data_IF_193469704903
#
_entry.id   IF_193469704903
#
_cell.length_a   1.000
_cell.length_b   1.000
_cell.length_c   1.000
_cell.angle_alpha   90.00
_cell.angle_beta   90.00
_cell.angle_gamma   90.00
#
_symmetry.space_group_name_H-M   'P 1'
#
loop_
_entity.id
_entity.type
_entity.pdbx_description
1 polymer ?
#
# COMPACT_ATOMS: atom_id res chain seq x y z
N UNK A 1 26.53 -6.31 23.34
CA UNK A 1 27.29 -7.05 22.49
C UNK A 1 26.36 -7.25 20.75
N UNK A 2 26.70 -7.08 20.01
CA UNK A 2 26.23 -7.00 18.69
C UNK A 2 25.27 -7.95 18.11
N UNK A 3 24.29 -8.87 18.74
CA UNK A 3 23.68 -10.28 18.20
C UNK A 3 23.43 -9.40 16.15
N UNK A 4 24.63 -10.30 15.40
CA UNK A 4 24.31 -10.24 14.07
C UNK A 4 23.17 -11.24 13.70
N UNK A 5 22.03 -10.95 13.38
CA UNK A 5 21.15 -11.76 12.52
C UNK A 5 21.30 -12.33 10.90
N UNK A 6 21.22 -13.49 10.77
CA UNK A 6 21.01 -14.03 9.22
C UNK A 6 19.89 -14.88 9.31
N UNK A 7 19.34 -14.70 7.87
CA UNK A 7 17.98 -15.29 7.60
C UNK A 7 18.57 -16.27 6.01
N UNK A 8 17.95 -17.48 6.17
CA UNK A 8 18.35 -18.55 5.19
C UNK A 8 16.80 -18.63 4.82
N UNK A 9 16.68 -18.14 3.55
CA UNK A 9 15.75 -19.04 2.45
C UNK A 9 16.02 -18.98 1.68
N UNK A 10 15.26 -19.65 0.41
CA UNK A 10 16.12 -20.63 -0.82
C UNK A 10 16.63 -19.47 -1.87
N UNK A 11 16.60 -18.04 -2.05
CA UNK A 11 16.60 -17.26 -2.69
C UNK A 11 16.63 -16.05 -1.84
N UNK A 12 17.88 -15.32 -1.31
CA UNK A 12 17.74 -13.54 -1.09
C UNK A 12 17.74 -12.69 -1.92
N UNK A 13 16.75 -11.74 -1.31
CA UNK A 13 17.15 -10.53 -2.34
C UNK A 13 16.84 -9.43 -1.46
N UNK A 14 18.16 -8.91 -0.85
CA UNK A 14 18.58 -7.60 -0.51
C UNK A 14 17.98 -7.12 0.81
N UNK A 15 18.68 -6.30 2.00
CA UNK A 15 18.22 -5.99 3.12
C UNK A 15 17.99 -4.48 2.22
N UNK A 16 16.99 -4.20 2.26
CA UNK A 16 16.54 -2.90 2.27
C UNK A 16 16.54 -1.85 3.24
N UNK A 17 18.02 -1.13 3.25
CA UNK A 17 18.12 -0.09 3.30
C UNK A 17 18.51 0.25 5.24
N UNK A 18 18.92 1.05 5.87
CA UNK A 18 18.99 0.60 7.60
C UNK A 18 18.60 1.86 7.38
N UNK A 19 17.26 2.09 8.78
CA UNK A 19 16.34 3.27 9.55
C UNK A 19 16.18 3.75 8.35
N UNK A 20 14.92 3.07 7.73
CA UNK A 20 14.56 3.82 6.79
C UNK A 20 12.87 4.66 7.32
N UNK A 21 12.35 4.02 8.39
CA UNK A 21 11.39 4.14 9.55
C UNK A 21 11.21 5.54 10.34
N UNK A 22 10.62 6.47 9.96
CA UNK A 22 10.61 7.92 10.77
C UNK A 22 10.08 7.59 12.33
N UNK A 23 8.99 6.36 12.45
CA UNK A 23 8.42 6.26 13.43
C UNK A 23 8.97 5.19 14.42
N UNK A 24 9.93 4.34 13.93
CA UNK A 24 10.66 3.29 14.38
C UNK A 24 12.02 4.11 15.43
N UNK A 25 12.05 3.91 16.46
CA UNK A 25 12.78 4.45 17.41
C UNK A 25 14.14 3.08 17.53
N UNK A 26 14.97 3.61 16.38
CA UNK A 26 16.14 2.75 16.37
C UNK A 26 17.14 2.84 17.73
N UNK A 27 17.65 1.49 17.95
CA UNK A 27 18.76 1.87 18.73
C UNK A 27 20.06 1.77 18.68
N UNK A 28 20.72 1.63 17.17
CA UNK A 28 22.18 0.85 16.73
C UNK A 28 21.93 0.74 14.99
N UNK A 29 23.04 -0.07 15.27
CA UNK A 29 22.92 -0.01 13.62
C UNK A 29 22.05 -1.16 13.57
N UNK A 30 22.01 -1.84 11.93
CA UNK A 30 20.94 -3.12 11.31
C UNK A 30 19.68 -2.67 11.95
N UNK A 31 19.15 -2.28 12.41
CA UNK A 31 17.71 -1.82 12.36
C UNK A 31 17.22 -2.19 14.00
N UNK A 32 18.06 -2.47 14.54
CA UNK A 32 18.14 -2.73 16.21
C UNK A 32 17.44 -2.04 16.60
N UNK A 33 16.03 -2.31 17.42
CA UNK A 33 14.68 -1.40 17.97
C UNK A 33 15.19 -1.75 19.21
N UNK A 34 14.49 -1.87 20.55
CA UNK A 34 13.93 -2.16 21.53
C UNK A 34 12.98 -3.58 21.63
N UNK A 35 14.03 -4.34 22.32
CA UNK A 35 13.58 -5.74 22.00
C UNK A 35 13.81 -6.47 20.95
N UNK A 36 14.36 -6.46 19.89
CA UNK A 36 14.93 -6.76 18.72
C UNK A 36 15.51 -5.85 17.74
N UNK A 37 14.76 -6.64 16.55
CA UNK A 37 15.19 -6.13 15.02
C UNK A 37 14.13 -5.87 13.94
N UNK A 38 14.44 -5.18 13.48
CA UNK A 38 12.98 -4.57 12.58
C UNK A 38 14.35 -4.78 10.66
N UNK A 39 13.32 -5.78 9.90
CA UNK A 39 14.00 -6.57 8.96
C UNK A 39 12.27 -6.40 7.94
N UNK A 40 12.59 -5.72 6.64
CA UNK A 40 11.72 -6.07 5.51
C UNK A 40 12.39 -6.74 4.55
N UNK A 41 10.94 -7.29 4.25
CA UNK A 41 11.42 -8.23 3.02
C UNK A 41 10.41 -8.80 1.87
N UNK A 42 10.88 -8.54 0.73
CA UNK A 42 9.80 -8.70 -0.61
C UNK A 42 10.17 -9.57 -1.40
N UNK A 43 9.18 -10.47 -1.54
CA UNK A 43 8.97 -11.82 -2.62
C UNK A 43 8.21 -11.41 -3.91
N UNK A 44 8.47 -11.84 -5.19
CA UNK A 44 7.91 -11.56 -5.78
C UNK A 44 6.31 -12.78 -6.50
N UNK A 45 6.18 -13.78 -5.04
CA UNK A 45 5.61 -14.84 -5.47
C UNK A 45 5.06 -15.31 -4.17
N UNK A 46 3.80 -15.74 -4.16
CA UNK A 46 2.93 -15.74 -2.88
C UNK A 46 3.19 -17.55 -2.41
N UNK A 47 2.50 -17.47 -1.66
CA UNK A 47 2.31 -18.95 -0.58
C UNK A 47 3.20 -18.91 0.69
N UNK A 48 3.48 -20.44 1.16
CA UNK A 48 4.72 -20.67 2.16
C UNK A 48 5.53 -20.48 2.35
N UNK A 49 5.87 -19.41 3.05
CA UNK A 49 7.90 -19.06 3.15
C UNK A 49 8.78 -19.09 4.52
N UNK A 50 9.07 -19.96 4.83
CA UNK A 50 9.86 -20.34 5.82
C UNK A 50 11.08 -19.78 5.92
N UNK A 51 11.31 -19.63 7.50
CA UNK A 51 12.41 -18.06 7.83
C UNK A 51 13.53 -19.26 8.69
N UNK A 52 14.64 -19.13 8.80
CA UNK A 52 14.99 -19.80 10.13
C UNK A 52 15.66 -18.54 10.46
N UNK A 53 15.86 -17.21 11.78
CA UNK A 53 16.25 -16.69 12.33
C UNK A 53 17.75 -17.49 13.04
N UNK A 54 18.94 -16.82 12.64
CA UNK A 54 19.89 -17.34 13.26
C UNK A 54 20.92 -16.11 13.89
N UNK A 55 21.21 -16.55 15.35
CA UNK A 55 22.26 -15.81 16.12
C UNK A 55 23.73 -16.67 16.08
N UNK A 56 24.26 -15.22 16.46
CA UNK A 56 26.28 -15.71 16.57
C UNK A 56 26.23 -16.14 18.33
N UNK A 57 26.39 -16.47 18.59
CA UNK A 57 27.42 -17.65 19.58
C UNK A 57 28.55 -17.96 20.29
N UNK A 58 29.52 -17.45 20.41
CA UNK A 58 31.03 -17.63 20.19
C UNK A 58 31.22 -17.27 18.58
N UNK A 59 31.86 -18.34 18.40
CA UNK A 59 32.06 -18.21 16.45
C UNK A 59 31.06 -19.42 15.86
N UNK A 60 30.10 -19.49 16.63
CA UNK A 60 28.89 -20.39 16.05
C UNK A 60 27.85 -19.91 15.58
N UNK A 61 26.86 -20.15 14.91
CA UNK A 61 25.96 -19.80 14.33
C UNK A 61 24.10 -20.64 14.91
N UNK A 62 24.16 -20.65 15.49
CA UNK A 62 22.79 -20.94 16.37
C UNK A 62 21.53 -20.60 15.65
N UNK A 63 20.58 -21.85 15.46
CA UNK A 63 19.08 -21.14 15.13
C UNK A 63 18.35 -20.51 16.30
N UNK A 64 18.02 -19.52 15.74
CA UNK A 64 17.29 -18.83 17.34
C UNK A 64 16.16 -18.66 17.62
N UNK A 65 15.43 -19.05 16.32
CA UNK A 65 13.86 -19.70 15.87
C UNK A 65 13.64 -19.95 14.16
N UNK A 66 12.50 -20.73 14.03
CA UNK A 66 11.84 -20.59 12.74
C UNK A 66 10.65 -20.09 12.88
N UNK A 67 10.73 -18.95 11.92
CA UNK A 67 9.08 -18.67 11.13
C UNK A 67 8.12 -19.41 9.96
N UNK A 68 7.32 -19.82 10.19
CA UNK A 68 6.11 -19.83 8.95
C UNK A 68 5.23 -18.49 8.39
N UNK A 69 5.24 -18.21 7.46
CA UNK A 69 4.82 -16.96 7.29
C UNK A 69 4.17 -17.60 5.68
N UNK A 70 2.33 -17.45 5.84
CA UNK A 70 1.70 -17.41 4.47
C UNK A 70 1.56 -16.28 3.86
N UNK A 71 2.24 -15.75 2.67
CA UNK A 71 2.06 -14.60 2.07
C UNK A 71 0.74 -14.66 1.17
N UNK A 72 -0.28 -14.05 1.04
CA UNK A 72 -1.10 -14.06 0.12
C UNK A 72 -0.71 -13.27 -1.46
N UNK A 73 -1.81 -13.71 -2.34
CA UNK A 73 -1.78 -13.43 -3.61
C UNK A 73 -2.11 -12.05 -3.92
N UNK A 74 -1.04 -11.34 -4.01
CA UNK A 74 -1.73 -9.71 -3.90
C UNK A 74 -3.31 -9.18 -5.18
N UNK A 75 -3.00 -9.88 -6.33
CA UNK A 75 -3.24 -9.63 -7.41
C UNK A 75 -4.86 -10.17 -6.69
N UNK A 76 -5.29 -11.45 -6.82
CA UNK A 76 -6.38 -12.27 -6.03
C UNK A 76 -6.76 -11.58 -5.13
N UNK A 77 -6.30 -11.11 -4.38
CA UNK A 77 -6.62 -9.85 -3.19
C UNK A 77 -7.39 -9.08 -3.45
N UNK A 78 -6.75 -8.13 -3.92
CA UNK A 78 -7.24 -6.73 -4.92
C UNK A 78 -8.76 -7.13 -5.21
N UNK A 79 -7.95 -8.06 -6.09
CA UNK A 79 -9.20 -8.65 -7.11
C UNK A 79 -10.98 -9.21 -6.16
N UNK A 80 -10.64 -9.48 -5.38
CA UNK A 80 -11.56 -9.90 -3.97
C UNK A 80 -11.93 -9.15 -3.58
N UNK A 81 -11.42 -7.99 -2.61
CA UNK A 81 -11.56 -6.46 -2.29
C UNK A 81 -12.67 -5.42 -3.43
N UNK A 82 -11.87 -5.25 -4.52
CA UNK A 82 -12.78 -4.95 -5.52
C UNK A 82 -14.31 -5.10 -5.92
N UNK A 83 -14.42 -6.58 -5.45
CA UNK A 83 -15.26 -7.18 -5.41
C UNK A 83 -16.61 -6.43 -4.50
N UNK A 84 -16.04 -7.06 -3.24
CA UNK A 84 -16.62 -7.08 -2.09
C UNK A 84 -17.15 -5.20 -2.30
N UNK A 85 -16.36 -4.42 -2.24
CA UNK A 85 -16.76 -2.89 -2.69
C UNK A 85 -17.89 -2.89 -3.44
N UNK A 86 -17.78 -3.62 -5.14
CA UNK A 86 -18.77 -3.30 -5.77
C UNK A 86 -20.39 -3.61 -5.26
N UNK A 87 -20.38 -5.25 -4.87
CA UNK A 87 -21.43 -5.66 -4.23
C UNK A 87 -21.77 -5.03 -2.99
N UNK A 88 -20.85 -4.49 -2.13
CA UNK A 88 -21.54 -3.86 -0.47
C UNK A 88 -22.28 -1.97 -1.31
N UNK A 89 -21.96 -1.45 -2.54
CA UNK A 89 -22.55 0.02 -2.96
C UNK A 89 -23.09 -0.05 -3.87
N UNK A 90 -23.33 -0.95 -5.08
CA UNK A 90 -24.26 -1.19 -5.83
C UNK A 90 -24.94 -2.25 -5.94
N UNK A 91 -26.05 -2.36 -6.93
CA UNK A 91 -26.73 -3.50 -7.33
C UNK A 91 -26.86 -3.54 -8.84
N UNK A 92 -27.89 -4.31 -9.32
CA UNK A 92 -28.32 -4.84 -10.40
C UNK A 92 -29.15 -3.82 -11.43
N UNK A 93 -29.65 -2.89 -10.41
CA UNK A 93 -30.70 -2.26 -11.47
C UNK A 93 -30.01 -0.66 -11.56
N UNK A 94 -28.76 -0.35 -11.09
CA UNK A 94 -27.92 0.77 -11.32
C UNK A 94 -27.72 1.01 -12.52
N UNK A 95 -27.26 2.37 -13.28
CA UNK A 95 -26.53 2.21 -14.73
C UNK A 95 -25.13 2.61 -14.21
N UNK A 96 -24.54 2.11 -15.29
CA UNK A 96 -22.64 1.98 -15.33
C UNK A 96 -21.91 3.12 -14.70
N UNK A 97 -22.93 4.79 -14.80
CA UNK A 97 -22.74 5.92 -14.36
C UNK A 97 -22.73 5.67 -12.88
N UNK A 98 -24.16 5.73 -12.65
CA UNK A 98 -24.23 5.80 -11.35
C UNK A 98 -23.73 4.38 -10.24
N UNK A 99 -23.12 3.33 -10.69
CA UNK A 99 -22.10 2.93 -10.30
C UNK A 99 -20.95 2.84 -9.79
N UNK A 100 -20.19 3.80 -10.91
CA UNK A 100 -19.09 4.21 -10.71
C UNK A 100 -19.28 5.67 -9.63
N UNK A 101 -19.82 6.29 -9.96
CA UNK A 101 -20.31 7.30 -8.97
C UNK A 101 -20.60 6.86 -7.16
N UNK A 102 -20.78 5.49 -7.12
CA UNK A 102 -20.74 4.80 -5.94
C UNK A 102 -19.69 4.05 -5.54
N UNK A 103 -18.99 4.29 -6.54
CA UNK A 103 -17.57 3.89 -6.23
C UNK A 103 -16.81 5.15 -5.72
N UNK A 104 -16.70 5.79 -6.40
CA UNK A 104 -16.14 7.14 -6.35
C UNK A 104 -16.29 7.47 -4.99
N UNK A 105 -17.34 7.73 -4.78
CA UNK A 105 -18.14 8.27 -2.91
C UNK A 105 -17.19 7.00 -2.01
N UNK A 106 -17.31 5.77 -2.13
CA UNK A 106 -16.86 4.95 -1.38
C UNK A 106 -14.89 5.08 -1.56
N UNK A 107 -14.48 5.36 -2.15
CA UNK A 107 -13.24 5.57 -1.93
C UNK A 107 -13.14 6.93 -1.15
N UNK A 108 -13.65 8.08 -1.58
CA UNK A 108 -13.52 9.54 -1.15
C UNK A 108 -13.92 9.03 0.52
N UNK A 109 -14.94 8.70 0.73
CA UNK A 109 -15.14 8.38 2.29
C UNK A 109 -14.67 7.42 3.11
N UNK A 110 -13.75 6.27 2.43
CA UNK A 110 -12.81 5.67 3.15
C UNK A 110 -11.67 5.62 3.39
N UNK A 111 -10.97 6.49 2.46
CA UNK A 111 -9.64 6.72 2.43
C UNK A 111 -8.92 7.90 2.60
N UNK A 112 -8.05 8.45 2.80
CA UNK A 112 -7.44 9.68 3.16
C UNK A 112 -6.12 9.33 2.48
N UNK A 113 -5.28 10.62 1.67
CA UNK A 113 -4.69 11.35 1.28
C UNK A 113 -3.13 10.30 1.93
N UNK A 114 -2.33 9.95 1.02
CA UNK A 114 -1.09 9.92 1.53
C UNK A 114 -0.22 10.68 2.27
N UNK A 115 0.21 10.68 3.13
CA UNK A 115 0.61 11.25 4.40
C UNK A 115 2.28 11.61 3.33
N UNK A 116 2.87 10.63 2.70
CA UNK A 116 3.85 10.55 2.16
C UNK A 116 4.13 11.29 0.56
N UNK A 117 4.59 12.25 0.60
CA UNK A 117 4.50 13.23 -1.01
C UNK A 117 5.99 13.17 -1.16
N UNK A 118 6.72 12.66 -2.13
CA UNK A 118 8.13 12.14 -2.91
C UNK A 118 8.89 12.97 -2.56
N UNK A 119 8.35 14.55 -1.86
CA UNK A 119 9.54 16.21 -1.73
C UNK A 119 9.25 15.82 0.01
N UNK A 120 8.90 14.95 0.72
CA UNK A 120 8.81 15.29 2.24
C UNK A 120 9.15 14.13 3.20
N UNK A 121 9.73 12.99 2.67
CA UNK A 121 10.75 12.26 3.22
C UNK A 121 9.97 11.23 4.72
N UNK A 122 9.13 11.52 5.11
CA UNK A 122 8.87 10.75 6.09
C UNK A 122 8.34 9.15 5.80
N UNK A 123 8.72 8.16 5.77
CA UNK A 123 8.39 7.22 5.74
C UNK A 123 7.84 6.70 6.99
N UNK A 124 6.78 6.16 7.38
CA UNK A 124 6.11 5.76 8.30
C UNK A 124 5.99 4.03 8.61
N UNK A 125 6.25 3.00 9.36
CA UNK A 125 6.12 1.75 9.03
C UNK A 125 4.63 1.82 9.31
N UNK A 126 3.90 2.68 10.38
CA UNK A 126 2.50 2.51 10.25
C UNK A 126 1.50 2.51 8.49
N UNK A 127 2.41 3.31 7.93
CA UNK A 127 1.87 3.20 6.45
C UNK A 127 2.46 2.30 5.59
N UNK A 128 2.97 1.24 5.93
CA UNK A 128 3.31 0.20 5.01
C UNK A 128 2.40 -0.96 5.07
N UNK A 129 2.30 -1.32 3.87
CA UNK A 129 0.91 -2.42 3.30
C UNK A 129 0.18 -2.38 1.69
N UNK A 130 -0.55 -2.82 1.85
CA UNK A 130 -1.61 -3.00 0.68
C UNK A 130 -2.54 -1.76 0.69
N UNK A 131 -2.80 -0.63 -0.09
CA UNK A 131 -3.87 0.53 0.19
C UNK A 131 -5.10 0.13 0.47
N UNK A 132 -5.76 -0.81 0.37
CA UNK A 132 -7.20 -1.41 0.43
C UNK A 132 -7.15 -1.40 1.80
N UNK A 133 -6.15 -2.07 2.84
CA UNK A 133 -6.24 -2.40 3.65
C UNK A 133 -5.55 -0.89 5.00
N UNK A 134 -5.00 -0.24 4.30
CA UNK A 134 -3.99 0.89 5.11
C UNK A 134 -5.33 2.12 4.81
N UNK A 135 -6.30 2.25 3.99
CA UNK A 135 -6.90 3.10 4.18
C UNK A 135 -6.39 4.62 3.69
N UNK A 136 -5.01 4.50 3.00
CA UNK A 136 -4.46 5.91 2.86
C UNK A 136 -4.55 5.77 0.82
N UNK A 137 -3.87 6.63 0.07
CA UNK A 137 -3.60 6.53 -1.44
C UNK A 137 -3.27 8.21 -1.58
N UNK A 138 -2.76 8.56 -2.64
CA UNK A 138 -2.45 9.66 -3.79
C UNK A 138 -3.28 9.09 -4.68
N UNK A 139 -3.44 10.51 -5.43
CA UNK A 139 -3.93 10.56 -6.79
C UNK A 139 -3.78 9.21 -8.04
N UNK A 140 -2.78 8.82 -7.86
CA UNK A 140 -2.06 7.61 -8.47
C UNK A 140 -3.07 6.44 -8.40
N UNK A 141 -2.78 6.36 -6.91
CA UNK A 141 -3.25 4.89 -6.26
C UNK A 141 -4.71 5.29 -6.60
N UNK A 142 -5.63 6.18 -6.11
CA UNK A 142 -6.71 6.79 -6.80
C UNK A 142 -7.72 6.47 -7.84
N UNK A 143 -6.24 7.43 -9.15
CA UNK A 143 -7.40 6.90 -10.52
C UNK A 143 -6.72 5.47 -10.85
N UNK A 144 -6.06 4.47 -10.06
CA UNK A 144 -5.73 2.84 -10.80
C UNK A 144 -7.00 2.42 -10.39
N UNK A 145 -7.46 2.84 -8.80
CA UNK A 145 -8.95 2.29 -8.42
C UNK A 145 -9.79 2.19 -9.11
N UNK A 146 -10.01 3.54 -9.51
CA UNK A 146 -11.19 3.70 -10.30
C UNK A 146 -11.37 2.71 -11.67
N UNK A 147 -9.90 3.06 -12.44
CA UNK A 147 -9.69 1.99 -13.31
C UNK A 147 -10.09 0.98 -13.57
N UNK A 148 -9.66 0.51 -12.05
CA UNK A 148 -10.02 -1.30 -11.87
C UNK A 148 -11.28 -1.61 -12.11
N UNK A 149 -12.19 -0.61 -10.57
CA UNK A 149 -13.73 -0.81 -10.44
C UNK A 149 -14.17 -0.76 -12.42
N UNK A 150 -13.82 0.16 -13.09
CA UNK A 150 -14.39 0.00 -14.29
C UNK A 150 -13.94 -0.93 -15.13
N UNK A 151 -13.07 -1.49 -15.29
CA UNK A 151 -12.77 -2.78 -15.87
C UNK A 151 -13.45 -4.06 -14.96
N UNK A 152 -13.69 -4.39 -13.67
CA UNK A 152 -14.64 -4.77 -13.01
C UNK A 152 -16.33 -4.65 -13.43
N UNK A 153 -16.46 -4.15 -14.08
CA UNK A 153 -17.53 -3.88 -14.68
C UNK A 153 -17.80 -3.58 -16.07
N UNK A 154 -16.74 -4.13 -16.53
CA UNK A 154 -16.48 -3.99 -18.37
C UNK A 154 -16.77 -2.79 -18.74
N UNK A 155 -16.51 -2.20 -18.22
CA UNK A 155 -16.25 -0.85 -18.67
C UNK A 155 -14.87 -0.49 -19.28
N UNK A 156 -14.31 0.33 -20.28
CA UNK A 156 -13.44 0.76 -20.99
C UNK A 156 -12.81 2.28 -19.93
N UNK A 157 -11.67 2.42 -20.03
CA UNK A 157 -11.34 3.71 -18.95
C UNK A 157 -9.79 3.29 -19.03
N UNK A 158 -9.60 5.50 -19.35
CA UNK A 158 -8.00 5.68 -18.77
C UNK A 158 -7.86 6.49 -18.32
N UNK A 159 -6.42 6.57 -17.84
CA UNK A 159 -5.77 7.41 -16.70
C UNK A 159 -5.93 9.16 -17.85
N UNK A 160 -6.06 9.95 -17.15
CA UNK A 160 -6.70 11.60 -17.30
C UNK A 160 -5.49 12.51 -16.92
N UNK A 161 -4.85 12.90 -17.05
CA UNK A 161 -4.07 14.31 -16.81
C UNK A 161 -4.72 15.41 -16.55
N UNK A 162 -5.20 15.90 -15.26
CA UNK A 162 -6.15 16.73 -15.27
C UNK A 162 -5.50 18.14 -15.39
N UNK A 163 -4.31 18.16 -15.93
CA UNK A 163 -3.59 19.69 -16.42
C UNK A 163 -2.71 20.15 -15.37
N UNK A 164 -2.86 20.14 -13.90
CA UNK A 164 -2.62 20.94 -13.17
C UNK A 164 -1.36 19.68 -12.10
N UNK A 165 -0.35 19.61 -11.23
CA UNK A 165 0.25 19.57 -10.43
C UNK A 165 0.20 17.85 -10.22
N UNK A 166 1.00 17.50 -11.57
CA UNK A 166 1.32 15.96 -11.89
C UNK A 166 -0.23 15.53 -11.15
N UNK A 167 -1.51 15.75 -11.29
CA UNK A 167 -2.32 14.89 -10.68
C UNK A 167 -3.26 14.21 -11.88
N UNK A 168 -4.01 13.34 -11.62
CA UNK A 168 -4.35 12.16 -12.74
C UNK A 168 -5.90 11.78 -11.89
N UNK A 169 -6.45 11.56 -12.79
CA UNK A 169 -8.44 10.98 -12.56
C UNK A 169 -8.55 10.19 -13.98
N UNK A 170 -9.58 9.23 -13.61
CA UNK A 170 -10.08 8.10 -14.63
C UNK A 170 -11.26 9.13 -15.54
N UNK A 171 -11.03 8.71 -16.27
CA UNK A 171 -12.16 8.83 -17.71
C UNK A 171 -12.58 7.60 -18.27
N UNK A 172 -14.03 7.01 -17.96
CA UNK A 172 -14.27 6.17 -18.38
C UNK A 172 -15.37 6.40 -19.54
N UNK A 173 -15.51 5.15 -20.32
CA UNK A 173 -16.41 5.55 -21.16
C UNK A 173 -17.97 4.25 -21.16
N UNK A 174 -19.05 5.03 -20.37
CA UNK A 174 -20.57 4.35 -20.72
C UNK A 174 -21.33 4.67 -21.75
N UNK A 175 -21.64 4.22 -22.24
CA UNK A 175 -23.08 4.88 -23.19
C UNK A 175 -22.41 5.11 -24.50
N UNK A 176 -21.16 5.02 -24.82
CA UNK A 176 -20.34 6.14 -26.14
C UNK A 176 -20.14 7.53 -25.58
N UNK A 177 -20.39 7.81 -24.26
CA UNK A 177 -19.73 9.21 -23.35
C UNK A 177 -18.75 9.00 -22.34
N UNK A 178 -17.50 9.86 -22.61
CA UNK A 178 -16.46 9.67 -21.56
C UNK A 178 -17.09 10.65 -20.25
N UNK A 179 -17.30 9.93 -18.95
CA UNK A 179 -17.25 10.37 -17.96
C UNK A 179 -16.01 10.44 -17.02
N UNK A 180 -15.51 11.51 -16.38
CA UNK A 180 -14.59 12.05 -15.84
C UNK A 180 -14.69 11.45 -13.90
N UNK A 181 -13.95 10.82 -12.92
CA UNK A 181 -14.44 9.95 -11.76
C UNK A 181 -13.28 10.68 -11.46
N UNK A 182 -13.17 11.70 -10.47
CA UNK A 182 -12.05 12.09 -9.64
C UNK A 182 -11.98 11.64 -7.99
N UNK A 183 -11.80 10.20 -7.94
CA UNK A 183 -12.07 9.62 -6.59
C UNK A 183 -10.46 10.21 -5.18
N UNK A 184 -9.62 10.55 -5.96
CA UNK A 184 -8.50 11.69 -4.84
C UNK A 184 -8.85 11.80 -3.61
N UNK A 185 -9.00 11.30 -2.77
CA UNK A 185 -8.88 12.23 -1.23
C UNK A 185 -8.22 13.51 -1.17
N UNK A 186 -8.68 14.04 -1.77
CA UNK A 186 -7.92 15.61 -1.85
C UNK A 186 -8.25 15.99 -0.54
N UNK A 187 -7.16 16.61 0.33
CA UNK A 187 -7.17 17.18 1.37
C UNK A 187 -7.65 18.59 1.00
N UNK A 188 -8.84 18.75 1.82
CA UNK A 188 -9.32 19.86 1.60
C UNK A 188 -8.67 21.09 1.85
N UNK A 189 -7.33 21.45 1.96
CA UNK A 189 -6.42 22.09 2.82
C UNK A 189 -5.10 21.95 1.34
N UNK A 190 -5.12 21.36 0.21
CA UNK A 190 -3.94 21.42 -0.34
C UNK A 190 -3.12 20.78 1.25
N UNK A 191 -1.78 20.45 0.72
CA UNK A 191 -0.52 20.25 1.08
C UNK A 191 -0.92 20.42 2.29
N UNK A 192 -0.03 18.93 3.42
CA UNK A 192 -0.04 19.07 4.72
C UNK A 192 0.76 20.08 5.51
N UNK A 193 0.44 21.42 5.61
CA UNK A 193 0.86 22.81 6.01
C UNK A 193 1.32 22.91 7.38
N UNK A 194 0.82 21.71 8.29
CA UNK A 194 0.76 21.74 9.64
C UNK A 194 1.54 20.50 10.14
N UNK A 195 2.85 20.59 10.16
CA UNK A 195 2.98 19.43 11.15
C UNK A 195 3.38 19.87 12.30
N UNK A 196 2.72 19.86 13.50
CA UNK A 196 2.96 19.76 14.76
C UNK A 196 3.69 18.22 15.88
N UNK A 197 4.73 18.55 15.82
CA UNK A 197 5.32 18.07 16.72
C UNK A 197 5.57 18.66 17.91
N UNK A 198 5.22 17.93 18.88
CA UNK A 198 5.88 18.37 20.47
C UNK A 198 6.99 17.67 20.72
N UNK A 199 8.00 18.80 21.09
CA UNK A 199 9.10 17.63 21.10
C UNK A 199 9.52 17.53 22.45
#
# INVERSE_FOLDING_TARGET
MLALFYTIEDEFHEIISSNVYSDVRYMGSHNQVSGGYLYTYKWDNSGKKNFTIKEKVGETWVTATKIEIKLKDKKKAEDEWLQSVIDKVTDSSMTGQVKMQRLEQYVLDNFMYDRNNERGEIYLLADEGVYWERKHIDCWDATNIMCLFADKLGLESKWTYAGYAQHYYATVMIDGKEYGYDACPMSKTGWTIVWEYIL
#
